data_IF_371176708432
#
_entry.id   IF_371176708432
#
_cell.length_a   1.000
_cell.length_b   1.000
_cell.length_c   1.000
_cell.angle_alpha   90.00
_cell.angle_beta   90.00
_cell.angle_gamma   90.00
#
_symmetry.space_group_name_H-M   'P 1'
#
loop_
_entity.id
_entity.type
_entity.pdbx_description
1 polymer ?
#
# COMPACT_ATOMS: atom_id res chain seq x y z
N UNK A 1 4.90 -8.47 14.30
CA UNK A 1 5.08 -7.38 14.29
C UNK A 1 5.14 -6.40 13.17
N UNK A 2 6.14 -6.84 12.39
CA UNK A 2 6.97 -5.90 11.34
C UNK A 2 5.76 -5.66 9.94
N UNK A 3 4.88 -6.59 9.53
CA UNK A 3 3.79 -5.97 9.22
C UNK A 3 2.66 -4.89 9.31
N UNK A 4 2.81 -4.68 10.68
CA UNK A 4 1.78 -3.38 11.06
C UNK A 4 2.47 -2.46 10.86
N UNK A 5 3.44 -1.85 10.85
CA UNK A 5 4.73 -0.75 10.45
C UNK A 5 4.41 -0.60 9.31
N UNK A 6 4.96 -1.65 8.35
CA UNK A 6 4.87 -1.64 6.79
C UNK A 6 3.40 -1.50 6.15
N UNK A 7 2.50 -1.68 6.45
CA UNK A 7 1.33 -1.10 6.57
C UNK A 7 0.98 0.61 6.42
N UNK A 8 1.72 1.00 7.75
CA UNK A 8 1.66 2.12 7.97
C UNK A 8 2.62 3.18 6.83
N UNK A 9 3.72 2.81 6.78
CA UNK A 9 4.46 3.97 5.64
C UNK A 9 4.30 3.76 4.55
N UNK A 10 3.72 2.93 3.65
CA UNK A 10 2.84 3.11 2.29
C UNK A 10 4.20 3.04 1.05
N UNK A 11 5.36 2.49 1.49
CA UNK A 11 6.28 2.38 0.24
C UNK A 11 7.33 1.19 0.50
N UNK A 12 6.87 0.47 1.87
CA UNK A 12 7.45 -1.61 1.47
C UNK A 12 6.04 -1.93 0.12
N UNK A 13 7.07 -2.39 -1.13
CA UNK A 13 5.95 -3.44 -2.20
C UNK A 13 5.56 -4.60 -1.32
N UNK A 14 4.08 -4.92 -1.24
CA UNK A 14 3.40 -5.89 -0.53
C UNK A 14 4.48 -7.21 -1.35
N UNK A 15 4.95 -7.60 -2.78
CA UNK A 15 5.51 -8.62 -3.25
C UNK A 15 6.67 -9.17 -1.85
N UNK A 16 7.32 -8.27 -1.35
CA UNK A 16 8.14 -8.58 -0.42
C UNK A 16 7.73 -9.02 0.95
N UNK A 17 6.84 -8.89 0.91
CA UNK A 17 5.84 -9.23 2.52
C UNK A 17 5.68 -10.62 2.20
N UNK A 18 4.79 -10.45 1.10
CA UNK A 18 4.11 -11.97 0.67
C UNK A 18 5.49 -13.02 -0.19
N UNK A 19 6.36 -12.67 -0.52
CA UNK A 19 7.32 -13.35 -0.55
C UNK A 19 8.20 -13.56 0.55
N UNK A 20 8.42 -12.81 1.43
CA UNK A 20 8.84 -13.91 2.89
C UNK A 20 7.90 -14.18 3.88
N UNK A 21 6.87 -14.06 3.69
CA UNK A 21 5.41 -14.69 4.36
C UNK A 21 5.63 -16.36 3.47
N UNK A 22 5.83 -16.60 2.20
CA UNK A 22 5.48 -17.95 1.55
C UNK A 22 7.14 -18.52 2.04
N UNK A 23 8.07 -17.71 1.94
CA UNK A 23 9.19 -18.43 2.17
C UNK A 23 9.18 -19.34 3.21
N UNK A 24 8.94 -18.37 4.05
CA UNK A 24 8.99 -18.32 5.81
C UNK A 24 7.74 -19.73 6.30
N UNK A 25 7.02 -19.70 5.98
CA UNK A 25 5.63 -20.30 6.39
C UNK A 25 4.69 -21.20 5.00
N UNK A 26 5.40 -21.16 4.14
CA UNK A 26 4.88 -22.08 3.39
C UNK A 26 3.69 -20.99 2.44
N UNK A 27 3.31 -21.70 1.24
CA UNK A 27 2.14 -20.89 0.14
C UNK A 27 1.41 -20.51 0.95
N UNK A 28 0.60 -21.45 1.31
CA UNK A 28 -1.10 -21.42 1.98
C UNK A 28 -0.88 -20.78 3.21
N UNK A 29 -0.28 -21.08 3.97
CA UNK A 29 -0.17 -19.41 5.49
C UNK A 29 0.47 -18.79 5.13
N UNK A 30 1.50 -18.44 4.67
CA UNK A 30 2.03 -17.51 3.73
C UNK A 30 1.00 -16.35 2.89
N UNK A 31 0.46 -16.59 2.14
CA UNK A 31 -0.51 -16.34 1.84
C UNK A 31 -1.54 -15.63 2.51
N UNK A 32 -2.31 -15.96 3.11
CA UNK A 32 -3.23 -16.00 4.30
C UNK A 32 -2.72 -14.73 5.40
N UNK A 33 -1.69 -14.95 5.73
CA UNK A 33 -0.70 -14.00 6.77
C UNK A 33 -0.71 -12.62 6.08
N UNK A 34 -0.51 -12.49 4.56
CA UNK A 34 0.05 -11.21 3.89
C UNK A 34 -1.21 -11.33 3.46
N UNK A 35 -2.57 -11.52 2.97
CA UNK A 35 -3.54 -10.95 3.33
C UNK A 35 -4.30 -10.37 4.16
N UNK A 36 -4.22 -11.03 5.52
CA UNK A 36 -4.56 -10.28 6.48
C UNK A 36 -4.07 -9.20 6.88
N UNK A 37 -2.86 -9.29 7.19
CA UNK A 37 -1.70 -8.35 7.31
C UNK A 37 -2.43 -7.13 6.03
N UNK A 38 -2.28 -7.08 5.16
CA UNK A 38 -2.58 -5.95 3.96
C UNK A 38 -4.12 -5.45 4.08
N UNK A 39 -5.43 -6.09 4.57
CA UNK A 39 -6.38 -5.48 4.90
C UNK A 39 -6.17 -5.16 6.41
N UNK A 40 -5.70 -5.58 7.35
CA UNK A 40 -5.19 -4.71 8.88
C UNK A 40 -4.67 -3.43 8.61
N UNK A 41 -3.51 -3.48 7.78
CA UNK A 41 -3.00 -2.39 6.71
C UNK A 41 -3.82 -1.39 6.21
N UNK A 42 -4.44 -1.67 5.46
CA UNK A 42 -5.38 -0.84 4.35
C UNK A 42 -6.45 -0.12 5.25
N UNK A 43 -6.76 -0.97 6.32
CA UNK A 43 -8.05 -0.15 7.54
C UNK A 43 -7.61 0.75 8.28
N UNK A 44 -5.90 0.51 8.45
CA UNK A 44 -5.42 1.52 9.46
C UNK A 44 -4.72 2.82 8.66
N UNK A 45 -4.46 2.51 7.45
CA UNK A 45 -3.99 3.16 6.54
C UNK A 45 -4.91 4.54 6.35
N UNK A 46 -6.59 3.77 5.96
CA UNK A 46 -7.71 4.86 5.34
C UNK A 46 -7.69 5.42 6.71
N UNK A 47 -7.74 4.91 7.88
CA UNK A 47 -7.80 5.99 9.06
C UNK A 47 -7.05 7.18 9.46
N UNK A 48 -5.79 6.85 9.06
CA UNK A 48 -4.71 7.30 9.39
C UNK A 48 -4.43 8.64 8.15
N UNK A 49 -4.54 8.21 7.00
CA UNK A 49 -4.93 9.10 6.03
C UNK A 49 -5.64 10.28 5.74
N UNK A 50 -7.45 9.65 6.47
CA UNK A 50 -8.04 10.65 6.60
C UNK A 50 -7.97 11.71 7.94
N UNK A 51 -7.64 11.46 8.86
CA UNK A 51 -6.89 11.87 10.03
C UNK A 51 -6.29 13.15 9.55
N UNK A 52 -5.50 12.35 9.07
CA UNK A 52 -3.97 13.70 8.24
C UNK A 52 -5.21 14.57 7.24
N UNK A 53 -5.70 14.24 6.04
CA UNK A 53 -6.44 15.14 5.50
C UNK A 53 -7.61 15.68 6.04
N UNK A 54 -8.41 15.74 7.28
CA UNK A 54 -8.64 17.04 7.83
C UNK A 54 -7.99 17.76 8.76
N UNK A 55 -6.62 17.36 8.64
CA UNK A 55 -5.80 18.54 9.33
C UNK A 55 -4.98 19.46 8.25
N UNK A 56 -5.35 19.43 6.79
CA UNK A 56 -4.75 20.17 6.14
C UNK A 56 -5.45 21.13 5.72
N UNK A 57 -4.19 22.41 5.33
CA UNK A 57 -4.72 23.88 5.38
C UNK A 57 -5.91 24.15 4.91
N UNK A 58 -6.76 24.84 5.06
CA UNK A 58 -8.22 25.43 4.52
C UNK A 58 -8.21 25.80 3.03
N UNK A 59 -6.71 25.99 2.30
CA UNK A 59 -6.78 26.17 1.02
C UNK A 59 -6.91 25.26 0.02
N UNK A 60 -6.11 24.11 0.59
CA UNK A 60 -5.96 22.85 -0.21
C UNK A 60 -7.36 22.18 -0.21
N UNK A 61 -8.43 22.52 0.79
CA UNK A 61 -9.74 21.83 0.91
C UNK A 61 -10.84 22.67 -0.43
N UNK A 62 -10.06 23.78 -0.68
CA UNK A 62 -10.80 24.71 -2.08
C UNK A 62 -10.45 24.19 -2.98
N UNK A 63 -9.15 23.52 -3.13
CA UNK A 63 -9.23 23.09 -4.42
C UNK A 63 -10.04 22.18 -5.56
N UNK A 64 -9.76 22.31 -6.67
CA UNK A 64 -10.58 21.88 -7.72
C UNK A 64 -10.63 20.22 -7.63
N UNK A 65 -9.24 19.87 -6.95
CA UNK A 65 -9.19 18.43 -6.83
C UNK A 65 -9.77 17.62 -5.45
N UNK A 66 -9.85 18.17 -4.85
CA UNK A 66 -10.48 17.91 -2.95
C UNK A 66 -12.04 18.34 -3.29
N UNK A 67 -12.29 19.21 -3.88
CA UNK A 67 -14.26 19.14 -4.29
C UNK A 67 -14.53 17.98 -5.06
N UNK A 68 -13.88 17.59 -6.28
CA UNK A 68 -14.24 17.24 -7.05
C UNK A 68 -13.80 15.21 -6.58
N UNK A 69 -13.09 15.20 -5.84
CA UNK A 69 -13.12 13.94 -4.62
C UNK A 69 -13.85 13.65 -3.82
N UNK A 70 -13.90 14.67 -3.01
CA UNK A 70 -15.29 15.09 -2.31
C UNK A 70 -16.84 14.86 -2.52
N UNK A 71 -16.79 14.93 -3.74
CA UNK A 71 -18.03 14.67 -4.72
C UNK A 71 -18.74 13.86 -5.03
N UNK A 72 -17.74 12.52 -4.88
CA UNK A 72 -17.93 11.32 -5.26
C UNK A 72 -19.06 10.24 -4.82
N UNK A 73 -19.75 10.02 -5.42
CA UNK A 73 -20.89 8.57 -5.34
C UNK A 73 -20.21 7.60 -3.97
N UNK A 74 -20.48 7.27 -3.01
CA UNK A 74 -19.72 6.46 -2.30
C UNK A 74 -19.82 4.89 -3.17
N UNK A 75 -20.64 4.87 -4.18
CA UNK A 75 -20.38 3.41 -4.95
C UNK A 75 -19.71 3.51 -6.26
N UNK A 76 -19.37 4.82 -6.75
CA UNK A 76 -18.25 5.14 -7.57
C UNK A 76 -17.03 4.76 -6.73
N UNK A 77 -16.56 5.65 -5.90
CA UNK A 77 -15.43 5.16 -5.32
C UNK A 77 -15.27 3.69 -4.86
N UNK A 78 -16.45 3.05 -4.39
CA UNK A 78 -15.99 1.57 -4.28
C UNK A 78 -16.21 0.67 -5.56
N UNK A 79 -16.65 0.65 -6.68
CA UNK A 79 -15.95 0.15 -7.87
C UNK A 79 -14.75 0.50 -7.88
N UNK A 80 -14.26 2.17 -7.99
CA UNK A 80 -12.66 2.55 -8.44
C UNK A 80 -11.69 2.05 -7.15
N UNK A 81 -12.06 1.57 -6.08
CA UNK A 81 -11.22 1.00 -4.86
C UNK A 81 -10.94 -0.73 -6.03
N UNK A 82 -12.07 -1.37 -5.72
CA UNK A 82 -12.17 -2.28 -6.86
C UNK A 82 -11.31 -2.51 -7.54
N UNK A 83 -11.50 -2.14 -8.95
CA UNK A 83 -10.54 -1.78 -9.97
C UNK A 83 -9.21 -1.66 -9.94
N UNK A 84 -8.83 -0.35 -8.92
CA UNK A 84 -7.43 -0.49 -8.84
C UNK A 84 -6.98 -1.25 -8.25
N UNK A 85 -7.52 -1.84 -7.25
CA UNK A 85 -6.95 -3.21 -6.29
C UNK A 85 -6.96 -4.53 -7.33
N UNK A 86 -7.53 -5.12 -8.10
CA UNK A 86 -6.99 -5.40 -9.02
C UNK A 86 -5.91 -5.38 -10.02
N UNK A 87 -5.94 -3.96 -10.44
CA UNK A 87 -5.14 -3.91 -10.98
C UNK A 87 -3.76 -4.50 -10.71
N UNK A 88 -2.87 -4.93 -11.05
CA UNK A 88 -1.12 -5.74 -10.64
C UNK A 88 -0.51 -4.28 -11.00
N UNK A 89 0.29 -3.50 -9.84
CA UNK A 89 1.52 -2.22 -10.00
C UNK A 89 0.66 -1.29 -9.69
N UNK A 90 -0.62 -1.04 -9.56
CA UNK A 90 -1.03 -0.04 -8.26
C UNK A 90 -0.55 -0.26 -6.66
N UNK A 91 -0.24 1.02 -6.27
CA UNK A 91 0.54 0.62 -4.41
C UNK A 91 -0.70 0.69 -4.07
N UNK A 92 -0.97 -0.24 -2.78
CA UNK A 92 -1.79 -0.25 -2.00
C UNK A 92 -2.49 1.19 -1.25
N UNK A 93 -0.75 1.83 -1.45
CA UNK A 93 -1.00 3.05 0.12
C UNK A 93 -1.78 4.27 -1.39
N UNK A 94 -1.58 4.31 -2.47
CA UNK A 94 -2.36 5.21 -2.84
C UNK A 94 -4.07 5.24 -2.79
N UNK A 95 -3.98 3.99 -3.41
CA UNK A 95 -5.50 3.38 -3.31
C UNK A 95 -6.41 3.95 -2.36
N UNK A 96 -5.54 3.70 -0.83
CA UNK A 96 -6.08 3.82 0.31
C UNK A 96 -6.10 5.74 0.30
N UNK A 97 -5.22 6.30 0.26
CA UNK A 97 -5.02 7.52 0.74
C UNK A 97 -6.29 8.24 -0.33
N UNK A 98 -6.11 8.24 -1.60
CA UNK A 98 -7.15 8.43 -2.77
C UNK A 98 -8.81 7.86 -2.37
N UNK A 99 -9.07 7.24 -1.67
CA UNK A 99 -10.21 6.20 -0.46
C UNK A 99 -10.15 7.21 -0.17
N UNK A 100 -9.42 7.30 1.03
CA UNK A 100 -9.65 7.94 2.57
C UNK A 100 -9.78 10.03 2.36
N UNK A 101 -9.54 10.22 1.04
CA UNK A 101 -10.30 11.69 0.82
C UNK A 101 -11.68 11.83 0.29
N UNK A 102 -12.13 10.78 -0.03
CA UNK A 102 -13.54 10.99 -0.07
C UNK A 102 -14.86 10.87 0.86
N UNK A 103 -15.87 10.96 0.74
CA UNK A 103 -16.94 10.69 1.76
C UNK A 103 -16.98 9.61 2.04
N UNK A 104 -16.73 8.65 1.22
CA UNK A 104 -16.63 6.57 1.99
C UNK A 104 -16.61 6.55 3.34
N UNK A 105 -17.44 5.64 3.99
CA UNK A 105 -17.80 5.25 5.05
C UNK A 105 -16.43 3.91 5.16
N UNK A 106 -16.07 3.70 6.23
CA UNK A 106 -14.52 2.83 6.21
C UNK A 106 -14.99 1.30 6.33
N UNK A 107 -16.65 0.64 6.60
CA UNK A 107 -16.56 -0.39 5.89
C UNK A 107 -17.23 -0.73 4.85
N UNK A 108 -17.44 0.58 4.08
CA UNK A 108 -17.11 0.26 2.43
C UNK A 108 -16.78 0.14 1.78
N UNK A 109 -15.39 1.08 2.45
CA UNK A 109 -13.89 1.12 2.27
C UNK A 109 -13.25 -0.86 2.08
N UNK A 110 -13.39 -1.15 3.35
CA UNK A 110 -12.84 -2.60 3.81
C UNK A 110 -13.45 -3.08 3.18
N UNK A 111 -14.69 -3.46 2.51
CA UNK A 111 -15.46 -4.47 1.58
C UNK A 111 -14.98 -4.53 0.27
N UNK A 112 -14.81 -3.26 0.10
CA UNK A 112 -13.98 -2.90 -1.86
C UNK A 112 -12.62 -3.40 -1.70
N UNK A 113 -11.77 -3.38 -0.71
CA UNK A 113 -10.32 -3.21 -0.11
C UNK A 113 -10.21 -4.98 -0.49
N UNK A 114 -10.50 -5.37 0.48
CA UNK A 114 -10.86 -6.70 0.81
C UNK A 114 -11.38 -7.48 0.26
N UNK A 115 -12.59 -7.03 -0.78
CA UNK A 115 -12.85 -7.98 -2.21
C UNK A 115 -12.05 -7.89 -3.38
N UNK A 116 -11.22 -6.88 -3.74
CA UNK A 116 -10.33 -6.59 -4.64
C UNK A 116 -8.75 -6.95 -4.21
N UNK A 117 -8.82 -7.19 -3.05
CA UNK A 117 -7.31 -7.74 -2.90
C UNK A 117 -7.16 -9.04 -2.51
N UNK A 118 -7.92 -9.86 -2.19
CA UNK A 118 -8.31 -11.37 -2.46
C UNK A 118 -7.62 -11.79 -3.67
N UNK A 119 -8.32 -11.74 -4.82
CA UNK A 119 -7.90 -12.47 -6.36
C UNK A 119 -6.44 -11.65 -6.63
N UNK A 120 -6.03 -10.50 -6.38
CA UNK A 120 -4.92 -9.39 -6.43
C UNK A 120 -3.82 -10.43 -5.60
N UNK A 121 -4.04 -11.29 -4.05
CA UNK A 121 -2.86 -11.58 -3.38
C UNK A 121 -2.69 -13.01 -4.12
N UNK A 122 -3.93 -13.90 -4.85
CA UNK A 122 -3.99 -14.79 -5.26
C UNK A 122 -2.86 -14.96 -6.40
N UNK A 123 -2.69 -13.71 -6.86
CA UNK A 123 -2.42 -13.60 -8.52
C UNK A 123 -1.17 -13.36 -7.59
N UNK A 124 -0.58 -12.67 -6.95
CA UNK A 124 1.00 -11.86 -6.58
C UNK A 124 1.04 -13.17 -5.63
N UNK A 125 0.77 -14.46 -5.26
CA UNK A 125 1.37 -15.47 -4.22
C UNK A 125 1.88 -16.37 -5.59
N UNK A 126 0.73 -16.88 -6.19
CA UNK A 126 1.33 -17.31 -7.76
C UNK A 126 2.25 -17.15 -8.26
N UNK A 127 2.51 -15.31 -8.47
CA UNK A 127 4.02 -15.10 -9.58
C UNK A 127 5.16 -15.26 -8.41
N UNK A 128 4.66 -14.98 -7.00
CA UNK A 128 6.05 -15.46 -6.14
C UNK A 128 6.68 -16.66 -5.87
N UNK A 129 5.77 -17.24 -6.03
CA UNK A 129 5.70 -18.99 -5.69
C UNK A 129 6.80 -19.47 -7.09
N UNK A 130 6.00 -19.20 -8.34
CA UNK A 130 7.28 -19.23 -9.44
C UNK A 130 8.11 -18.61 -9.66
N UNK A 131 8.43 -17.25 -9.23
CA UNK A 131 9.98 -16.88 -9.15
C UNK A 131 10.87 -17.75 -8.10
N UNK A 132 10.66 -17.97 -6.99
CA UNK A 132 10.51 -18.61 -5.58
C UNK A 132 11.65 -19.87 -6.05
N UNK A 133 11.04 -20.38 -6.86
CA UNK A 133 11.21 -21.96 -7.49
C UNK A 133 12.12 -21.84 -8.45
N UNK A 134 11.98 -20.93 -9.87
CA UNK A 134 12.71 -20.57 -11.00
C UNK A 134 13.88 -19.79 -11.20
N UNK A 135 14.16 -18.90 -10.00
CA UNK A 135 15.07 -17.75 -9.78
C UNK A 135 15.75 -18.77 -8.95
N UNK A 136 17.56 -18.36 -8.86
CA UNK A 136 17.98 -19.10 -8.02
C UNK A 136 18.29 -17.56 -6.67
N UNK A 137 18.51 -18.35 -5.29
CA UNK A 137 18.20 -17.60 -4.16
C UNK A 137 19.03 -16.36 -4.23
N UNK A 138 20.39 -16.80 -4.90
CA UNK A 138 21.20 -15.26 -4.52
C UNK A 138 20.54 -14.28 -5.40
N UNK A 139 20.46 -14.86 -6.96
CA UNK A 139 19.92 -13.12 -7.60
C UNK A 139 18.24 -12.78 -6.62
N UNK A 140 17.95 -13.13 -6.21
CA UNK A 140 16.35 -12.83 -5.30
C UNK A 140 17.27 -12.18 -4.39
N UNK A 141 17.77 -12.28 -3.28
CA UNK A 141 18.97 -11.88 -2.87
C UNK A 141 19.25 -10.72 -2.87
N UNK A 142 19.67 -10.59 -4.18
CA UNK A 142 20.37 -9.27 -4.81
C UNK A 142 19.62 -8.53 -5.15
N UNK A 143 18.32 -8.72 -5.82
CA UNK A 143 17.58 -7.79 -5.84
C UNK A 143 17.25 -7.05 -4.95
N UNK A 144 16.74 -8.22 -3.56
CA UNK A 144 15.93 -7.29 -2.53
C UNK A 144 16.73 -6.28 -1.87
N UNK A 145 18.31 -6.58 -1.86
CA UNK A 145 18.85 -5.47 -1.28
C UNK A 145 19.54 -4.39 -2.10
N UNK A 146 19.36 -4.43 -3.35
CA UNK A 146 19.47 -3.44 -3.80
C UNK A 146 18.19 -2.41 -3.76
N UNK A 147 16.59 -2.91 -3.97
CA UNK A 147 16.14 -2.37 -3.72
C UNK A 147 15.92 -1.51 -2.31
N UNK A 148 16.38 -1.90 -1.53
CA UNK A 148 16.24 -1.94 0.15
C UNK A 148 17.57 -0.64 -0.23
N UNK A 149 18.80 -0.85 -0.63
CA UNK A 149 19.07 -0.15 -0.65
C UNK A 149 19.38 1.81 -1.56
N UNK A 150 18.42 1.36 -2.63
CA UNK A 150 17.68 2.53 -3.18
C UNK A 150 16.69 3.54 -2.61
N UNK A 151 16.13 2.46 -1.98
CA UNK A 151 14.79 2.98 -1.21
C UNK A 151 15.72 3.61 0.05
N UNK A 152 17.05 3.33 0.99
CA UNK A 152 17.52 4.38 1.73
C UNK A 152 18.26 4.93 1.35
N UNK A 153 18.73 5.31 0.15
CA UNK A 153 19.45 5.83 -0.21
C UNK A 153 18.25 7.60 -0.65
N UNK A 154 17.22 7.01 -1.28
CA UNK A 154 16.41 8.25 -1.41
C UNK A 154 15.73 8.55 -0.19
N UNK A 155 15.58 7.95 1.13
CA UNK A 155 15.29 8.35 2.26
C UNK A 155 16.55 9.38 2.64
N UNK A 156 17.55 8.77 2.69
CA UNK A 156 18.68 9.60 3.46
C UNK A 156 18.58 11.26 2.71
N UNK A 157 19.17 10.61 0.99
CA UNK A 157 18.65 12.37 0.12
C UNK A 157 17.59 12.97 0.83
N UNK A 158 16.35 12.63 0.76
CA UNK A 158 15.02 13.57 1.39
C UNK A 158 15.43 14.17 2.95
N UNK A 159 16.05 13.63 3.96
CA UNK A 159 16.16 13.87 5.31
C UNK A 159 17.77 15.37 4.64
N UNK A 160 18.68 14.82 4.06
CA UNK A 160 19.66 15.82 3.64
C UNK A 160 19.08 17.02 3.08
N UNK A 161 18.04 17.32 2.39
CA UNK A 161 17.29 17.95 1.65
C UNK A 161 16.69 18.92 2.73
N UNK A 162 15.75 18.14 3.73
CA UNK A 162 14.71 18.40 4.36
C UNK A 162 15.83 19.34 5.73
N UNK A 163 16.90 18.31 5.77
CA UNK A 163 17.93 19.63 6.70
C UNK A 163 18.52 20.78 6.24
N UNK A 164 18.48 21.09 5.36
CA UNK A 164 19.35 22.26 4.94
C UNK A 164 18.30 23.52 4.50
N UNK A 165 16.99 23.09 4.72
CA UNK A 165 15.69 24.56 4.43
C UNK A 165 15.49 25.05 6.08
N UNK A 166 15.99 24.41 6.79
CA UNK A 166 16.23 25.03 8.43
C UNK A 166 17.19 25.74 8.62
N UNK A 167 18.04 26.29 7.29
CA UNK A 167 19.27 27.50 7.97
C UNK A 167 19.27 28.49 7.23
N UNK A 168 18.37 28.86 6.50
CA UNK A 168 17.78 29.89 5.92
C UNK A 168 17.05 30.73 6.39
#
# INVERSE_FOLDING_TARGET
MLNLAAGALGFIPSFLLTGLNISSFGVATGTVLSLAGEIFGAILGFYLYRFGFSKVQPSWKQSRFWNYMHKQPAATVFWGILLFRLLPFVPSGLVTAGAALTPINGLLFFIASSLGKIPAVFLEAAIVYGIIETVPAVVQYAVGIAVFLAALFVWLHKRKVAGNGLRQ
#
